data_IF_678118274770
#
_entry.id   IF_678118274770
#
_cell.length_a   1.000
_cell.length_b   1.000
_cell.length_c   1.000
_cell.angle_alpha   90.00
_cell.angle_beta   90.00
_cell.angle_gamma   90.00
#
_symmetry.space_group_name_H-M   'P 1'
#
loop_
_entity.id
_entity.type
_entity.pdbx_description
1 polymer ?
#
# COMPACT_ATOMS: atom_id res chain seq x y z
N UNK A 1 2.10 -3.56 -4.18
CA UNK A 1 3.86 -3.35 -4.85
C UNK A 1 4.24 -3.07 -3.89
N UNK A 2 5.75 -3.15 -3.48
CA UNK A 2 6.83 -2.74 -2.50
C UNK A 2 8.46 -2.27 -3.23
N UNK A 3 8.93 -1.34 -3.15
CA UNK A 3 10.05 -1.01 -4.10
C UNK A 3 10.71 -0.34 -2.84
N UNK A 4 12.25 -0.55 -3.34
CA UNK A 4 12.86 -0.03 -2.60
C UNK A 4 14.68 0.39 -3.48
N UNK A 5 14.64 1.68 -2.98
CA UNK A 5 15.83 1.58 -3.90
C UNK A 5 17.31 1.52 -2.80
N UNK A 6 18.21 0.77 -4.25
CA UNK A 6 19.63 0.61 -3.43
C UNK A 6 20.39 1.52 -3.62
N UNK A 7 21.09 2.48 -2.55
CA UNK A 7 21.91 3.58 -2.94
C UNK A 7 22.94 3.64 -3.89
N UNK A 8 23.72 2.11 -3.44
CA UNK A 8 25.00 1.65 -3.95
C UNK A 8 24.62 1.06 -5.12
N UNK A 9 23.54 0.46 -5.90
CA UNK A 9 23.30 -0.32 -7.12
C UNK A 9 22.49 1.07 -7.91
N UNK A 10 23.01 1.04 -9.47
CA UNK A 10 22.36 1.98 -10.09
C UNK A 10 20.79 1.31 -10.03
N UNK A 11 20.47 -0.47 -9.29
CA UNK A 11 19.14 -1.05 -9.48
C UNK A 11 18.42 -1.16 -8.08
N UNK A 12 16.88 -0.77 -8.12
CA UNK A 12 16.20 -0.90 -7.02
C UNK A 12 15.43 -2.31 -7.31
N UNK A 13 14.86 -2.99 -6.13
CA UNK A 13 14.05 -4.10 -5.79
C UNK A 13 12.66 -3.87 -5.77
N UNK A 14 12.08 -4.25 -6.82
CA UNK A 14 10.13 -4.14 -6.67
C UNK A 14 9.79 -5.68 -6.59
N UNK A 15 9.21 -5.78 -5.71
CA UNK A 15 8.21 -6.42 -5.18
C UNK A 15 6.66 -6.54 -5.78
N UNK A 16 5.97 -7.28 -6.26
CA UNK A 16 4.56 -7.09 -6.53
C UNK A 16 4.00 -8.47 -5.71
N UNK A 17 2.67 -8.15 -5.57
CA UNK A 17 2.27 -9.40 -4.90
C UNK A 17 0.43 -8.91 -5.12
N UNK A 18 0.13 -10.17 -5.64
CA UNK A 18 -1.30 -10.50 -6.07
C UNK A 18 -1.93 -11.70 -5.56
N UNK A 19 -3.52 -11.65 -5.53
CA UNK A 19 -4.51 -12.76 -5.28
C UNK A 19 -4.63 -13.37 -6.48
N UNK A 20 -4.29 -12.87 -7.81
CA UNK A 20 -4.52 -13.57 -9.05
C UNK A 20 -2.79 -13.70 -9.46
N UNK A 21 -3.18 -14.46 -10.78
CA UNK A 21 -1.68 -14.73 -11.20
C UNK A 21 -1.70 -13.75 -12.25
N UNK A 22 -0.54 -12.92 -12.55
CA UNK A 22 -0.20 -11.90 -13.78
C UNK A 22 1.22 -12.41 -14.21
N UNK A 23 1.55 -12.17 -15.43
CA UNK A 23 2.49 -12.64 -16.17
C UNK A 23 3.78 -11.64 -15.47
N UNK A 24 4.80 -12.53 -15.35
CA UNK A 24 6.21 -11.71 -14.81
C UNK A 24 6.52 -10.70 -15.28
N UNK A 25 7.20 -9.94 -14.72
CA UNK A 25 6.94 -8.06 -15.17
C UNK A 25 8.85 -8.38 -14.85
N UNK A 26 9.89 -8.02 -16.11
CA UNK A 26 11.20 -7.36 -16.17
C UNK A 26 11.32 -7.03 -15.14
N UNK A 27 12.45 -6.93 -14.41
CA UNK A 27 13.41 -6.56 -12.69
C UNK A 27 12.39 -6.61 -11.70
N UNK A 28 10.99 -7.39 -12.09
CA UNK A 28 10.34 -7.33 -10.49
C UNK A 28 10.48 -8.78 -10.32
N UNK A 29 10.64 -8.79 -8.52
CA UNK A 29 9.81 -10.32 -8.05
C UNK A 29 8.81 -10.19 -8.03
N UNK A 30 7.95 -11.65 -8.21
CA UNK A 30 6.64 -11.61 -8.05
C UNK A 30 6.25 -12.23 -7.53
N UNK A 31 5.28 -12.43 -6.34
CA UNK A 31 4.52 -13.33 -5.24
C UNK A 31 2.94 -13.56 -6.17
N UNK A 32 3.09 -14.29 -6.86
CA UNK A 32 1.61 -14.11 -7.53
C UNK A 32 1.00 -15.31 -6.91
N UNK A 33 -0.38 -15.37 -6.47
CA UNK A 33 -1.59 -16.12 -5.56
C UNK A 33 -1.05 -16.02 -4.29
N UNK A 34 -1.46 -14.96 -3.58
CA UNK A 34 -0.14 -14.75 -2.59
C UNK A 34 -1.35 -13.82 -1.58
N UNK A 35 -1.92 -13.66 -0.74
CA UNK A 35 -3.01 -12.53 -0.03
C UNK A 35 -1.82 -11.95 1.05
N UNK A 36 -1.60 -11.14 1.18
CA UNK A 36 -0.92 -9.95 1.39
C UNK A 36 -1.42 -9.89 3.12
N UNK A 37 -2.82 -10.06 3.29
CA UNK A 37 -3.24 -9.50 4.81
C UNK A 37 -2.55 -10.48 5.49
N UNK A 38 -2.15 -11.90 5.17
CA UNK A 38 -1.37 -12.59 5.75
C UNK A 38 0.03 -13.27 5.96
N UNK A 39 0.14 -13.11 7.50
CA UNK A 39 2.00 -12.81 7.52
C UNK A 39 2.67 -14.06 6.82
N UNK A 40 2.25 -14.95 6.56
CA UNK A 40 3.09 -15.87 5.49
C UNK A 40 3.65 -14.92 4.68
N UNK A 41 2.79 -14.16 3.57
CA UNK A 41 2.97 -13.48 2.72
C UNK A 41 3.81 -12.29 3.10
N UNK A 42 3.66 -11.42 4.24
CA UNK A 42 4.43 -10.32 4.61
C UNK A 42 5.48 -10.76 5.25
N UNK A 43 6.24 -11.89 5.42
CA UNK A 43 7.06 -12.33 6.11
C UNK A 43 8.08 -12.68 4.62
N UNK A 44 7.68 -13.47 3.79
CA UNK A 44 8.35 -13.37 2.00
C UNK A 44 8.96 -12.05 1.75
N UNK A 45 7.50 -11.22 1.75
CA UNK A 45 8.11 -9.68 1.50
C UNK A 45 9.55 -9.47 1.81
N UNK A 46 9.14 -9.43 3.61
CA UNK A 46 10.66 -8.97 4.26
C UNK A 46 12.25 -9.85 4.02
N UNK A 47 11.94 -10.91 3.80
CA UNK A 47 13.10 -11.94 2.91
C UNK A 47 13.22 -11.58 1.80
N UNK A 48 12.51 -11.23 0.63
CA UNK A 48 12.57 -10.87 -0.74
C UNK A 48 13.78 -9.33 -0.46
N UNK A 49 13.35 -8.75 0.42
CA UNK A 49 14.07 -7.79 1.11
C UNK A 49 15.16 -7.76 1.41
N UNK A 50 15.72 -8.84 1.69
CA UNK A 50 16.61 -9.26 2.86
C UNK A 50 17.03 -8.04 3.79
N UNK A 51 15.64 -8.23 4.67
CA UNK A 51 15.40 -7.65 5.38
C UNK A 51 15.67 -6.19 5.54
N UNK A 52 15.78 -5.44 4.61
CA UNK A 52 16.06 -3.94 4.28
C UNK A 52 14.34 -3.26 4.19
N UNK A 53 14.28 -2.24 4.29
CA UNK A 53 13.33 -1.02 4.32
C UNK A 53 13.02 -1.23 3.11
N UNK A 54 11.71 -0.57 2.84
CA UNK A 54 11.24 0.01 1.68
C UNK A 54 11.11 1.34 1.48
N UNK A 55 11.64 2.11 0.42
CA UNK A 55 11.15 3.45 -0.17
C UNK A 55 9.91 3.68 0.28
N UNK A 56 8.83 2.62 -0.69
CA UNK A 56 7.35 2.82 -1.20
C UNK A 56 7.06 1.84 -0.82
N UNK A 57 5.89 2.10 -0.22
CA UNK A 57 4.69 0.69 0.03
C UNK A 57 3.50 1.45 -1.17
N UNK A 58 2.90 0.70 -2.14
CA UNK A 58 1.49 0.56 -3.11
C UNK A 58 0.82 -0.08 -3.16
N UNK A 59 -0.57 0.18 -2.83
CA UNK A 59 -1.13 -0.99 -2.51
C UNK A 59 -2.35 0.01 -3.58
N UNK A 60 -2.75 -1.45 -4.99
CA UNK A 60 -3.89 -1.09 -5.69
C UNK A 60 -4.82 -2.07 -4.96
N UNK A 61 -5.09 -2.75 -3.89
CA UNK A 61 -5.89 -4.06 -3.96
C UNK A 61 -7.23 -3.05 -3.95
N UNK A 62 -8.40 -3.89 -3.55
CA UNK A 62 -9.64 -3.65 -3.95
C UNK A 62 -10.19 -4.92 -3.48
N UNK A 63 -11.27 -4.75 -2.65
CA UNK A 63 -12.07 -6.54 -2.17
C UNK A 63 -13.00 -6.56 -3.57
N UNK A 64 -13.48 -7.65 -3.61
CA UNK A 64 -14.57 -8.01 -4.78
C UNK A 64 -15.86 -7.00 -4.01
N UNK A 65 -16.17 -6.64 -5.44
CA UNK A 65 -17.65 -5.92 -5.10
C UNK A 65 -19.05 -6.37 -5.42
N UNK A 66 -19.65 -6.30 -3.69
CA UNK A 66 -21.04 -7.24 -3.54
C UNK A 66 -22.13 -6.09 -3.47
N UNK A 67 -22.23 -5.05 -4.78
CA UNK A 67 -23.33 -4.36 -4.99
C UNK A 67 -23.84 -3.06 -3.43
N UNK A 68 -23.48 -3.73 -2.32
CA UNK A 68 -23.56 -2.88 -0.99
C UNK A 68 -22.32 -1.84 -0.90
N UNK A 69 -22.49 -0.80 -1.00
CA UNK A 69 -21.64 0.15 -1.41
C UNK A 69 -21.02 0.49 0.35
N UNK A 70 -21.62 0.40 1.52
CA UNK A 70 -20.98 0.57 2.66
C UNK A 70 -20.50 -0.51 3.50
N UNK A 71 -20.85 -1.77 2.34
CA UNK A 71 -20.15 -3.14 3.03
C UNK A 71 -18.61 -3.04 2.27
N UNK A 72 -18.61 -2.48 0.63
CA UNK A 72 -17.37 -2.60 -0.17
C UNK A 72 -16.10 -1.17 0.44
N UNK A 73 -16.87 -0.28 0.93
CA UNK A 73 -16.18 1.11 1.46
C UNK A 73 -16.04 0.41 3.12
N UNK A 74 -16.15 -0.22 3.79
CA UNK A 74 -15.14 -0.80 5.22
C UNK A 74 -13.92 -1.72 4.67
N UNK A 75 -14.52 -2.70 3.76
CA UNK A 75 -13.59 -3.91 3.31
C UNK A 75 -12.35 -3.34 2.87
N UNK A 76 -12.36 -2.25 1.87
CA UNK A 76 -11.36 -1.55 1.63
C UNK A 76 -10.45 -0.34 2.10
N UNK A 77 -10.64 -0.13 3.09
CA UNK A 77 -10.52 0.37 4.56
C UNK A 77 -10.29 0.10 5.07
N UNK A 78 -10.25 -1.11 5.80
CA UNK A 78 -9.65 -2.50 6.31
C UNK A 78 -8.41 -2.75 5.74
N UNK A 79 -8.70 -3.19 4.27
CA UNK A 79 -7.67 -4.01 2.89
C UNK A 79 -6.00 -2.34 3.43
N UNK A 80 -6.77 -1.08 3.94
CA UNK A 80 -5.40 -0.30 3.82
C UNK A 80 -5.16 -0.55 5.60
N UNK A 81 -5.67 -0.63 6.49
CA UNK A 81 -5.48 -1.10 7.55
C UNK A 81 -4.05 -1.82 7.58
N UNK A 82 -4.38 -2.89 6.86
CA UNK A 82 -3.12 -3.78 6.61
C UNK A 82 -2.41 -3.09 6.24
N UNK A 83 -2.43 -2.53 4.92
CA UNK A 83 -1.07 -1.78 4.30
C UNK A 83 -0.58 -0.86 5.74
N UNK A 84 -1.11 -0.23 5.98
CA UNK A 84 -0.62 1.05 6.90
C UNK A 84 0.11 0.17 8.30
N UNK A 85 -0.23 -0.92 9.01
CA UNK A 85 0.61 -1.68 9.69
C UNK A 85 1.67 -2.39 9.24
N UNK A 86 1.49 -2.58 7.73
CA UNK A 86 2.39 -3.19 7.04
C UNK A 86 3.88 -2.06 6.93
N UNK A 87 3.28 -0.99 7.15
CA UNK A 87 3.93 0.16 6.73
C UNK A 87 4.88 0.24 8.06
N UNK A 88 4.40 0.49 9.59
CA UNK A 88 5.43 0.81 10.02
C UNK A 88 6.55 -0.48 10.68
N UNK A 89 6.23 -1.38 9.99
CA UNK A 89 7.73 -2.52 9.80
C UNK A 89 8.67 -2.72 8.41
N UNK A 90 7.92 -1.88 7.41
CA UNK A 90 8.45 -2.11 6.46
C UNK A 90 9.42 -0.90 5.66
N UNK A 91 8.73 0.61 5.56
CA UNK A 91 8.85 1.79 5.26
C UNK A 91 10.46 1.79 6.18
N UNK A 92 11.60 2.43 5.51
CA UNK A 92 12.07 3.62 5.91
C UNK A 92 11.59 4.89 6.65
N UNK A 93 12.67 5.61 7.44
CA UNK A 93 12.18 7.07 8.05
C UNK A 93 12.32 7.66 6.32
N UNK A 94 11.12 8.91 6.48
CA UNK A 94 11.23 9.41 4.89
C UNK A 94 10.22 8.87 3.62
N UNK A 95 9.87 7.67 4.17
CA UNK A 95 9.37 6.51 3.29
C UNK A 95 7.53 7.36 2.54
N UNK A 96 7.38 6.61 1.72
CA UNK A 96 5.81 6.99 0.92
C UNK A 96 4.98 5.62 1.27
N UNK A 97 3.46 5.81 1.55
CA UNK A 97 2.67 4.80 1.34
C UNK A 97 1.46 5.56 0.21
N UNK A 98 1.01 4.74 -0.42
CA UNK A 98 -0.01 4.81 -1.42
C UNK A 98 -0.92 4.03 -1.20
N UNK A 99 -2.23 3.89 -1.05
CA UNK A 99 -3.58 3.09 -0.71
C UNK A 99 -4.47 3.57 -1.65
N UNK A 100 -4.72 2.74 -2.73
CA UNK A 100 -6.47 3.17 -3.55
C UNK A 100 -7.73 2.66 -2.28
N UNK A 101 -8.66 3.41 -2.49
CA UNK A 101 -9.69 3.93 -1.59
C UNK A 101 -11.00 4.04 -2.84
N UNK A 102 -12.09 4.18 -1.94
CA UNK A 102 -13.16 4.83 -2.83
C UNK A 102 -13.68 5.77 -1.97
N UNK A 103 -14.25 6.74 -2.11
CA UNK A 103 -14.56 7.85 -1.98
C UNK A 103 -16.10 7.77 -0.85
N UNK A 104 -16.00 7.66 -0.13
CA UNK A 104 -17.10 6.98 0.99
C UNK A 104 -16.83 7.42 2.64
N UNK A 105 -17.89 7.10 3.58
CA UNK A 105 -18.06 7.88 4.83
C UNK A 105 -17.29 6.69 5.96
N UNK A 106 -15.51 7.02 6.11
CA UNK A 106 -14.97 6.48 7.17
C UNK A 106 -13.57 6.78 6.62
N UNK A 107 -13.42 6.76 5.32
CA UNK A 107 -11.60 7.40 5.13
C UNK A 107 -11.14 8.33 6.32
N UNK A 108 -11.38 9.21 6.99
CA UNK A 108 -11.19 10.34 7.86
C UNK A 108 -10.50 9.00 9.21
N UNK A 109 -10.79 7.95 9.41
CA UNK A 109 -10.51 7.16 10.53
C UNK A 109 -9.09 6.49 9.88
N UNK A 110 -9.37 6.12 8.89
CA UNK A 110 -7.83 6.12 8.38
C UNK A 110 -6.50 6.85 8.29
N UNK A 111 -6.80 8.15 7.37
CA UNK A 111 -6.92 9.44 7.72
C UNK A 111 -5.60 9.84 8.74
N UNK A 112 -6.20 10.03 9.44
CA UNK A 112 -6.64 10.04 11.18
C UNK A 112 -5.14 9.34 11.70
N UNK A 113 -5.78 8.02 11.44
CA UNK A 113 -4.35 6.52 11.92
C UNK A 113 -3.06 6.71 10.92
N UNK A 114 -2.73 7.65 9.79
CA UNK A 114 -1.61 7.89 8.82
C UNK A 114 -1.11 9.43 8.94
N UNK A 115 -1.94 10.13 9.88
CA UNK A 115 -1.57 11.63 10.64
C UNK A 115 -0.50 11.56 11.83
N UNK A 116 -0.37 9.71 12.21
CA UNK A 116 0.40 9.67 13.57
C UNK A 116 1.48 9.34 13.43
N UNK A 117 1.74 8.55 11.95
CA UNK A 117 2.80 8.08 11.71
C UNK A 117 3.96 8.37 10.22
N UNK A 118 2.99 9.72 9.70
CA UNK A 118 3.22 10.20 8.25
C UNK A 118 3.18 11.83 8.49
N UNK A 119 4.48 12.44 8.05
CA UNK A 119 4.10 13.81 8.61
C UNK A 119 3.17 14.48 7.31
N UNK A 120 2.98 14.52 6.23
CA UNK A 120 1.70 14.12 5.25
C UNK A 120 1.13 13.82 4.73
N UNK A 121 -0.08 13.93 4.92
CA UNK A 121 -1.44 12.88 4.58
C UNK A 121 -2.27 13.63 3.92
N UNK A 122 -2.52 13.25 2.35
CA UNK A 122 -3.57 13.64 1.35
C UNK A 122 -4.19 12.83 0.41
N UNK A 123 -5.65 13.23 0.30
CA UNK A 123 -6.06 12.21 -0.68
C UNK A 123 -5.69 12.71 -2.01
N UNK A 124 -5.44 11.55 -2.38
CA UNK A 124 -4.84 12.40 -4.39
C UNK A 124 -6.07 11.74 -5.29
N UNK A 125 -6.92 12.41 -6.13
CA UNK A 125 -7.56 12.34 -7.63
C UNK A 125 -6.90 11.95 -8.85
N UNK A 126 -6.48 10.70 -9.16
CA UNK A 126 -5.51 10.51 -10.35
C UNK A 126 -6.19 11.30 -11.57
N UNK A 127 -5.55 12.10 -12.42
CA UNK A 127 -5.98 12.90 -13.58
C UNK A 127 -6.52 11.81 -14.67
N UNK A 128 -5.64 10.37 -14.35
CA UNK A 128 -6.00 9.40 -15.66
C UNK A 128 -8.10 8.74 -15.11
N UNK A 129 -7.98 8.81 -13.60
CA UNK A 129 -9.64 8.61 -12.89
C UNK A 129 -10.89 9.48 -13.86
N UNK A 130 -11.56 8.45 -14.49
CA UNK A 130 -12.77 9.05 -15.09
C UNK A 130 -13.29 9.92 -13.95
N UNK A 131 -14.14 11.21 -14.32
CA UNK A 131 -14.59 12.15 -13.31
C UNK A 131 -15.92 11.70 -12.52
N UNK A 132 -16.52 10.53 -13.02
CA UNK A 132 -17.66 10.07 -12.36
C UNK A 132 -16.93 8.47 -11.47
N UNK A 133 -15.76 8.15 -11.58
CA UNK A 133 -14.99 7.50 -10.88
C UNK A 133 -15.19 7.93 -9.31
N UNK A 134 -15.59 6.81 -8.22
CA UNK A 134 -15.32 6.89 -7.01
C UNK A 134 -13.97 6.71 -6.34
N UNK A 135 -13.01 6.48 -7.35
CA UNK A 135 -11.66 6.27 -7.01
C UNK A 135 -10.67 7.13 -6.59
N UNK A 136 -10.43 6.78 -5.37
CA UNK A 136 -9.01 8.24 -5.17
C UNK A 136 -7.87 7.14 -3.87
N UNK A 137 -6.99 7.79 -4.21
CA UNK A 137 -5.47 7.50 -3.32
C UNK A 137 -5.80 8.44 -2.02
N UNK A 138 -4.76 7.37 -0.83
CA UNK A 138 -4.98 8.13 0.05
C UNK A 138 -2.76 7.56 0.42
N UNK A 139 -2.61 9.34 0.19
CA UNK A 139 -1.01 9.33 0.17
C UNK A 139 -0.09 9.71 1.57
N UNK A 140 0.75 8.70 1.92
CA UNK A 140 1.21 9.38 2.83
C UNK A 140 2.66 9.64 2.92
N UNK A 141 3.34 11.16 3.14
CA UNK A 141 4.56 10.95 2.95
C UNK A 141 5.26 11.28 4.05
N UNK A 142 7.17 11.13 3.69
CA UNK A 142 7.72 11.51 5.05
C UNK A 142 7.38 10.51 6.25
N UNK A 143 7.81 9.16 5.99
CA UNK A 143 7.46 8.19 7.19
C UNK A 143 8.29 8.74 8.28
N UNK A 144 7.10 8.88 9.63
CA UNK A 144 8.04 9.13 10.73
C UNK A 144 8.08 8.03 11.78
N UNK A 145 7.40 6.90 11.70
CA UNK A 145 7.72 5.41 12.85
C UNK A 145 6.39 6.24 13.77
N UNK A 146 6.13 5.41 14.84
CA UNK A 146 5.06 5.70 15.80
C UNK A 146 6.07 6.57 16.88
N UNK A 147 5.82 7.79 16.80
CA UNK A 147 6.16 8.89 18.12
C UNK A 147 5.60 8.11 19.48
N UNK A 148 6.96 8.33 20.14
CA UNK A 148 6.98 7.64 21.49
C UNK A 148 6.42 8.99 22.17
#
# INVERSE_FOLDING_TARGET
MVVSKDINKPKGTVIGVDLQYFSPVDGATILPQSDFTTEATQTKIKDLLCHQKADVLLSDMAPRATGLRSHNHEAIIELCFYVLRFSLVILKPEGTMLCKLWMGGDQSRLEKAMQTVFQHVRVVKPEASREDSAEIFLLGRKFTGIKN
#
